data_IF_726023834105
#
_entry.id   IF_726023834105
#
_cell.length_a   1.000
_cell.length_b   1.000
_cell.length_c   1.000
_cell.angle_alpha   90.00
_cell.angle_beta   90.00
_cell.angle_gamma   90.00
#
_symmetry.space_group_name_H-M   'P 1'
#
loop_
_entity.id
_entity.type
_entity.pdbx_description
1 polymer ?
#
# COMPACT_ATOMS: atom_id res chain seq x y z
N UNK A 1 115.12 -19.11 -31.04
CA UNK A 1 113.92 -18.45 -31.70
C UNK A 1 113.04 -19.48 -31.16
N UNK A 2 112.32 -19.43 -30.21
CA UNK A 2 110.86 -20.25 -30.11
C UNK A 2 110.21 -20.12 -29.01
N UNK A 3 110.45 -18.90 -27.70
CA UNK A 3 109.81 -18.52 -26.33
C UNK A 3 108.74 -17.43 -27.14
N UNK A 4 108.59 -16.40 -28.15
CA UNK A 4 107.67 -15.40 -27.90
C UNK A 4 106.18 -16.07 -28.57
N UNK A 5 105.87 -17.61 -29.19
CA UNK A 5 104.39 -17.42 -29.28
C UNK A 5 103.88 -18.49 -28.23
N UNK A 6 104.60 -18.70 -27.13
CA UNK A 6 103.46 -19.53 -26.29
C UNK A 6 103.44 -18.83 -25.48
N UNK A 7 104.53 -17.62 -24.95
CA UNK A 7 103.92 -16.00 -24.17
C UNK A 7 103.06 -15.33 -24.20
N UNK A 8 102.66 -14.86 -25.73
CA UNK A 8 101.50 -14.38 -26.77
C UNK A 8 99.96 -14.90 -26.28
N UNK A 9 100.44 -16.67 -26.67
CA UNK A 9 99.04 -17.24 -26.41
C UNK A 9 98.51 -17.29 -25.04
N UNK A 10 99.67 -17.44 -24.10
CA UNK A 10 98.93 -17.61 -22.40
C UNK A 10 98.78 -15.91 -22.04
N UNK A 11 99.21 -15.00 -22.77
CA UNK A 11 98.44 -13.79 -22.32
C UNK A 11 97.22 -13.38 -23.19
N UNK A 12 97.25 -14.16 -24.16
CA UNK A 12 95.44 -14.19 -24.89
C UNK A 12 94.59 -14.67 -23.94
N UNK A 13 94.98 -15.84 -23.34
CA UNK A 13 94.04 -16.50 -22.77
C UNK A 13 93.82 -16.08 -21.24
N UNK A 14 94.88 -15.31 -20.89
CA UNK A 14 94.49 -14.70 -20.04
C UNK A 14 93.38 -13.76 -20.27
N UNK A 15 93.50 -13.06 -20.87
CA UNK A 15 93.13 -11.81 -21.52
C UNK A 15 91.74 -12.51 -21.54
N UNK A 16 90.98 -13.12 -22.29
CA UNK A 16 90.10 -13.56 -22.44
C UNK A 16 89.42 -14.28 -21.24
N UNK A 17 90.13 -15.15 -20.67
CA UNK A 17 89.59 -14.89 -19.31
C UNK A 17 88.88 -14.12 -18.24
N UNK A 18 89.79 -13.03 -18.10
CA UNK A 18 89.58 -11.96 -17.40
C UNK A 18 88.42 -11.04 -17.97
N UNK A 19 87.96 -10.95 -19.50
CA UNK A 19 87.14 -10.49 -20.38
C UNK A 19 85.51 -11.07 -20.03
N UNK A 20 86.35 -13.07 -19.79
CA UNK A 20 84.67 -13.34 -19.46
C UNK A 20 84.54 -13.36 -18.13
N UNK A 21 85.68 -13.42 -16.96
CA UNK A 21 85.03 -12.64 -15.90
C UNK A 21 84.57 -11.10 -15.41
N UNK A 22 84.76 -10.45 -16.38
CA UNK A 22 84.06 -9.11 -16.09
C UNK A 22 82.48 -8.90 -16.81
N UNK A 23 82.75 -9.96 -18.15
CA UNK A 23 80.84 -10.17 -18.54
C UNK A 23 80.13 -11.48 -17.54
N UNK A 24 80.55 -12.13 -16.82
CA UNK A 24 79.92 -12.85 -15.74
C UNK A 24 79.72 -11.90 -14.53
N UNK A 25 80.58 -10.99 -14.17
CA UNK A 25 79.95 -10.27 -13.29
C UNK A 25 79.43 -8.79 -13.23
N UNK A 26 79.25 -8.62 -14.61
CA UNK A 26 78.75 -8.06 -15.57
C UNK A 26 77.11 -8.07 -15.69
N UNK A 27 77.18 -9.98 -15.90
CA UNK A 27 75.90 -10.40 -16.23
C UNK A 27 75.47 -10.55 -14.27
N UNK A 28 75.75 -11.05 -13.41
CA UNK A 28 75.84 -10.80 -12.05
C UNK A 28 74.95 -9.97 -11.69
N UNK A 29 75.66 -8.52 -11.44
CA UNK A 29 74.87 -7.45 -11.22
C UNK A 29 73.58 -7.16 -11.96
N UNK A 30 73.68 -7.58 -13.39
CA UNK A 30 72.27 -7.54 -14.12
C UNK A 30 71.30 -8.03 -13.32
N UNK A 31 71.73 -9.56 -13.08
CA UNK A 31 70.66 -10.47 -12.41
C UNK A 31 70.06 -9.94 -11.03
N UNK A 32 70.98 -9.65 -10.21
CA UNK A 32 70.95 -8.56 -9.34
C UNK A 32 70.02 -7.27 -8.94
N UNK A 33 70.16 -6.75 -9.84
CA UNK A 33 69.24 -5.49 -10.38
C UNK A 33 67.83 -5.66 -10.51
N UNK A 34 67.83 -7.31 -11.82
CA UNK A 34 66.05 -8.01 -11.95
C UNK A 34 65.67 -8.01 -11.33
N UNK A 35 66.17 -9.02 -10.11
CA UNK A 35 65.63 -9.48 -9.00
C UNK A 35 65.39 -8.25 -8.20
N UNK A 36 66.23 -7.37 -7.87
CA UNK A 36 65.45 -6.50 -7.32
C UNK A 36 64.65 -5.68 -7.30
N UNK A 37 64.26 -5.20 -8.72
CA UNK A 37 63.50 -5.16 -9.13
C UNK A 37 62.04 -5.89 -9.30
N UNK A 38 62.08 -7.16 -9.53
CA UNK A 38 60.89 -8.18 -9.61
C UNK A 38 60.42 -8.10 -7.91
N UNK A 39 61.14 -7.92 -7.09
CA UNK A 39 60.92 -7.88 -5.50
C UNK A 39 60.12 -6.93 -5.13
N UNK A 40 60.80 -5.34 -5.67
CA UNK A 40 59.42 -3.92 -6.10
C UNK A 40 58.31 -4.02 -6.29
N UNK A 41 58.17 -4.69 -8.02
CA UNK A 41 56.60 -4.58 -8.21
C UNK A 41 56.19 -5.42 -8.26
N UNK A 42 56.57 -7.03 -7.24
CA UNK A 42 55.43 -7.74 -6.27
C UNK A 42 55.09 -7.58 -5.35
N UNK A 43 55.94 -6.73 -4.08
CA UNK A 43 55.52 -5.96 -3.08
C UNK A 43 54.32 -4.70 -3.51
N UNK A 44 54.30 -4.40 -4.66
CA UNK A 44 53.47 -2.98 -5.40
C UNK A 44 52.23 -3.84 -5.67
N UNK A 45 52.31 -5.13 -6.15
CA UNK A 45 51.30 -5.82 -6.62
C UNK A 45 50.22 -6.44 -5.37
N UNK A 46 51.38 -6.55 -4.41
CA UNK A 46 50.70 -6.93 -3.42
C UNK A 46 49.77 -5.50 -3.01
N UNK A 47 50.22 -4.40 -2.82
CA UNK A 47 49.69 -3.22 -2.21
C UNK A 47 48.48 -3.08 -2.89
N UNK A 48 48.35 -3.14 -4.25
CA UNK A 48 47.57 -3.02 -5.31
C UNK A 48 46.54 -4.05 -4.85
N UNK A 49 46.30 -5.14 -4.82
CA UNK A 49 45.63 -5.79 -4.58
C UNK A 49 44.97 -6.13 -3.33
N UNK A 50 45.66 -6.17 -2.08
CA UNK A 50 45.36 -5.31 -0.83
C UNK A 50 44.33 -3.74 -0.80
N UNK A 51 44.43 -3.06 -1.47
CA UNK A 51 43.53 -1.77 -1.58
C UNK A 51 42.52 -2.26 -2.50
N UNK A 52 42.80 -3.15 -3.66
CA UNK A 52 41.02 -3.52 -4.42
C UNK A 52 40.52 -4.69 -3.31
N UNK A 53 40.75 -5.47 -2.30
CA UNK A 53 40.31 -6.00 -2.08
C UNK A 53 38.75 -5.02 -0.94
N UNK A 54 39.35 -4.27 -0.21
CA UNK A 54 39.64 -3.30 1.02
C UNK A 54 37.69 -2.16 -0.18
N UNK A 55 38.16 -1.96 -1.09
CA UNK A 55 37.17 -1.30 -2.33
C UNK A 55 36.43 -2.17 -2.61
N UNK A 56 36.44 -3.89 -2.80
CA UNK A 56 35.51 -4.86 -2.97
C UNK A 56 34.86 -4.76 -2.28
N UNK A 57 34.66 -4.69 -1.08
CA UNK A 57 34.59 -4.73 0.38
C UNK A 57 33.18 -3.39 0.74
N UNK A 58 33.43 -2.54 0.00
CA UNK A 58 32.87 -0.99 0.18
C UNK A 58 31.44 -1.11 -0.77
N UNK A 59 31.84 -1.58 -1.73
CA UNK A 59 30.62 -2.15 -2.80
C UNK A 59 28.93 -2.31 -2.40
N UNK A 60 29.12 -3.35 -1.72
CA UNK A 60 27.88 -4.17 -1.10
C UNK A 60 27.30 -2.91 0.10
N UNK A 61 28.03 -2.09 0.88
CA UNK A 61 27.72 -1.63 1.80
C UNK A 61 27.05 -0.60 1.24
N UNK A 62 28.04 0.20 0.32
CA UNK A 62 27.23 1.10 -0.34
C UNK A 62 25.59 1.01 -1.34
N UNK A 63 26.08 -0.09 -1.84
CA UNK A 63 24.53 -0.67 -2.70
C UNK A 63 23.28 -0.67 -1.73
N UNK A 64 23.78 -1.26 -0.22
CA UNK A 64 22.77 -1.16 0.77
C UNK A 64 22.11 0.36 1.45
N UNK A 65 23.02 0.98 1.55
CA UNK A 65 23.07 2.34 1.98
C UNK A 65 22.10 2.83 0.82
N UNK A 66 22.33 2.83 -0.56
CA UNK A 66 20.87 3.29 -1.52
C UNK A 66 20.26 2.40 -1.71
N UNK A 67 20.17 1.18 -1.48
CA UNK A 67 18.49 0.54 -1.45
C UNK A 67 17.71 1.43 -0.48
N UNK A 68 18.29 1.33 0.55
CA UNK A 68 17.71 2.15 2.33
C UNK A 68 17.24 3.38 1.60
N UNK A 69 18.09 4.13 1.45
CA UNK A 69 17.59 5.35 1.01
C UNK A 69 17.11 5.44 -0.29
N UNK A 70 16.41 4.78 -1.26
CA UNK A 70 15.59 4.82 -1.96
C UNK A 70 14.26 3.99 -1.26
N UNK A 71 14.21 3.06 -0.39
CA UNK A 71 13.48 2.75 0.54
C UNK A 71 12.56 3.92 1.08
N UNK A 72 13.22 4.79 2.00
CA UNK A 72 13.22 6.10 2.46
C UNK A 72 12.58 7.22 2.24
N UNK A 73 13.05 7.48 0.69
CA UNK A 73 12.55 8.67 -0.01
C UNK A 73 11.03 8.01 -0.57
N UNK A 74 10.55 6.68 -1.04
CA UNK A 74 9.73 6.33 -1.38
C UNK A 74 8.55 6.43 -0.29
N UNK A 75 8.81 5.88 1.46
CA UNK A 75 7.69 6.01 2.06
C UNK A 75 7.76 7.37 2.53
N UNK A 76 8.57 8.47 2.25
CA UNK A 76 8.69 9.83 2.51
C UNK A 76 7.69 10.92 1.36
N UNK A 77 7.58 9.77 0.22
CA UNK A 77 7.10 10.51 -1.10
C UNK A 77 5.23 10.25 -0.50
N UNK A 78 5.40 8.60 -0.46
CA UNK A 78 3.55 8.43 0.18
C UNK A 78 3.04 8.71 1.49
N UNK A 79 3.73 9.35 2.41
CA UNK A 79 3.43 10.08 3.51
C UNK A 79 2.99 11.72 3.01
N UNK A 80 3.59 12.25 2.20
CA UNK A 80 3.47 13.13 1.91
C UNK A 80 2.06 13.82 1.18
N UNK A 81 1.71 12.89 0.08
CA UNK A 81 0.94 12.39 -0.65
C UNK A 81 -0.47 12.16 0.07
N UNK A 82 -0.01 11.26 1.17
CA UNK A 82 -1.29 11.16 2.16
C UNK A 82 -1.95 12.44 2.86
N UNK A 83 -0.47 13.25 3.16
CA UNK A 83 -0.72 14.66 4.04
C UNK A 83 -1.31 15.36 2.96
N UNK A 84 -0.74 15.73 1.95
CA UNK A 84 -1.51 16.95 0.61
C UNK A 84 -2.99 16.42 0.33
N UNK A 85 -3.38 14.80 0.29
CA UNK A 85 -5.01 14.69 0.09
C UNK A 85 -5.46 15.24 1.46
N UNK A 86 -5.49 14.96 2.82
CA UNK A 86 -6.20 15.19 3.44
C UNK A 86 -6.24 16.79 3.90
N UNK A 87 -5.38 17.48 3.86
CA UNK A 87 -5.06 18.89 3.16
C UNK A 87 -5.88 19.36 2.53
N UNK A 88 -5.82 19.00 1.28
CA UNK A 88 -6.84 19.11 0.10
C UNK A 88 -8.44 18.62 0.63
N UNK A 89 -8.57 17.74 1.20
CA UNK A 89 -9.95 17.21 1.60
C UNK A 89 -10.32 18.78 2.52
N UNK A 90 -9.46 18.83 3.79
CA UNK A 90 -9.88 19.96 4.80
C UNK A 90 -10.10 21.34 4.47
N UNK A 91 -9.02 21.83 3.26
CA UNK A 91 -9.46 22.67 2.89
C UNK A 91 -10.57 22.93 2.02
N UNK A 92 -10.97 21.53 0.80
CA UNK A 92 -11.98 21.31 0.72
C UNK A 92 -13.44 21.72 1.05
N UNK A 93 -13.52 20.84 1.84
CA UNK A 93 -14.92 21.10 3.08
C UNK A 93 -14.82 22.55 3.98
N UNK A 94 -14.02 23.08 4.21
CA UNK A 94 -13.93 24.62 4.45
C UNK A 94 -14.46 25.92 3.48
N UNK A 95 -13.44 25.81 1.94
CA UNK A 95 -14.22 26.40 1.27
C UNK A 95 -15.40 25.86 0.77
N UNK A 96 -16.45 24.99 1.18
CA UNK A 96 -17.25 24.33 0.83
C UNK A 96 -17.03 23.74 -0.77
N UNK A 97 -15.80 23.12 -1.29
CA UNK A 97 -15.40 22.44 -2.36
C UNK A 97 -15.61 21.28 -2.25
N UNK A 98 -15.68 20.16 -3.08
CA UNK A 98 -16.28 18.88 -3.01
C UNK A 98 -14.85 18.07 -2.93
N UNK A 99 -14.29 17.03 -2.14
CA UNK A 99 -13.24 16.44 -2.21
C UNK A 99 -13.38 14.89 -1.60
N UNK A 100 -12.99 14.18 -2.05
CA UNK A 100 -13.45 12.78 -1.36
C UNK A 100 -11.91 12.46 -0.19
N UNK A 101 -12.72 12.01 1.02
CA UNK A 101 -12.22 11.84 2.13
C UNK A 101 -10.75 10.21 1.25
N UNK A 102 -9.70 10.32 1.61
CA UNK A 102 -8.68 9.28 1.03
C UNK A 102 -9.05 7.80 2.14
N UNK A 103 -9.15 6.95 1.26
CA UNK A 103 -9.34 5.70 2.63
C UNK A 103 -8.78 5.15 3.33
N UNK A 104 -7.18 5.46 3.03
CA UNK A 104 -5.81 5.09 3.94
C UNK A 104 -6.06 6.12 5.39
N UNK A 105 -6.49 7.11 5.25
CA UNK A 105 -6.79 7.91 6.46
C UNK A 105 -7.27 7.12 7.67
N UNK A 106 -7.90 6.29 7.39
CA UNK A 106 -8.73 5.36 8.16
C UNK A 106 -7.96 4.37 9.01
N UNK A 107 -6.46 4.21 8.13
CA UNK A 107 -5.68 2.82 8.99
C UNK A 107 -4.53 3.93 9.44
N UNK A 108 -4.40 5.04 9.27
CA UNK A 108 -3.27 5.62 9.68
C UNK A 108 -3.25 6.04 11.11
N UNK A 109 -2.46 5.97 12.25
CA UNK A 109 -2.50 6.03 13.55
C UNK A 109 -2.40 7.26 13.79
N UNK A 110 -1.93 8.56 12.76
CA UNK A 110 -1.44 9.73 13.46
C UNK A 110 -2.60 10.94 12.82
N UNK A 111 -3.75 10.60 11.78
CA UNK A 111 -5.06 10.69 11.15
C UNK A 111 -6.19 10.11 11.93
N UNK A 112 -6.16 9.00 13.03
CA UNK A 112 -7.17 9.27 14.08
C UNK A 112 -8.30 10.45 14.71
N UNK A 113 -7.35 10.60 15.02
CA UNK A 113 -7.78 12.32 15.59
C UNK A 113 -8.47 13.09 14.40
N UNK A 114 -7.85 13.35 13.28
CA UNK A 114 -8.63 14.09 11.77
C UNK A 114 -9.57 13.28 11.56
N UNK A 115 -10.03 11.91 11.39
CA UNK A 115 -11.10 11.27 10.84
C UNK A 115 -12.08 11.57 12.13
N UNK A 116 -12.23 11.83 13.23
CA UNK A 116 -13.08 11.89 13.96
C UNK A 116 -13.79 13.01 14.15
N UNK A 117 -12.63 14.31 13.85
CA UNK A 117 -13.20 15.74 14.08
C UNK A 117 -13.39 16.17 12.41
N UNK A 118 -13.14 15.10 11.73
CA UNK A 118 -13.41 16.01 10.19
C UNK A 118 -14.05 17.06 9.58
N UNK A 119 -14.10 17.76 9.32
CA UNK A 119 -15.58 18.63 8.71
C UNK A 119 -16.88 17.81 8.24
N UNK A 120 -17.96 18.23 8.19
CA UNK A 120 -18.83 17.93 7.14
C UNK A 120 -18.68 17.90 5.66
N UNK A 121 -18.77 17.35 5.24
CA UNK A 121 -18.64 17.15 3.29
C UNK A 121 -20.18 17.55 3.10
N UNK A 122 -20.05 18.97 2.55
CA UNK A 122 -21.35 19.62 2.04
C UNK A 122 -21.84 19.03 0.87
N UNK A 123 -21.09 18.44 -0.32
CA UNK A 123 -21.09 18.66 -1.80
C UNK A 123 -20.85 17.53 -2.53
N UNK A 124 -20.51 16.35 -1.63
CA UNK A 124 -20.13 14.81 -2.26
C UNK A 124 -21.76 14.58 -3.24
N UNK A 125 -21.55 13.28 -4.34
CA UNK A 125 -22.73 13.64 -5.02
C UNK A 125 -22.62 11.65 -4.41
N UNK A 126 -21.86 11.46 -3.03
CA UNK A 126 -21.64 9.64 -3.08
C UNK A 126 -23.57 9.71 -2.13
N UNK A 127 -24.07 9.30 -3.13
CA UNK A 127 -25.71 8.78 -2.23
C UNK A 127 -25.81 8.76 -1.02
N UNK A 128 -24.89 7.57 -0.53
CA UNK A 128 -24.84 7.57 1.06
C UNK A 128 -25.13 8.98 2.16
N UNK A 129 -24.35 9.93 1.60
CA UNK A 129 -23.59 10.81 1.80
C UNK A 129 -24.82 12.13 1.69
N UNK A 130 -25.42 11.81 0.15
CA UNK A 130 -26.68 12.91 -0.20
C UNK A 130 -27.96 12.36 0.45
N UNK A 131 -28.21 11.01 0.92
CA UNK A 131 -29.53 10.64 1.48
C UNK A 131 -29.34 11.25 2.66
N UNK A 132 -28.42 10.88 3.94
CA UNK A 132 -27.88 11.19 5.13
C UNK A 132 -28.31 12.79 5.25
N UNK A 133 -27.89 13.40 4.48
CA UNK A 133 -28.07 15.37 4.43
C UNK A 133 -29.45 15.23 4.23
N UNK A 134 -30.19 14.35 3.32
CA UNK A 134 -31.78 14.81 3.73
C UNK A 134 -32.30 14.25 4.78
N UNK A 135 -31.99 12.69 5.25
CA UNK A 135 -32.50 12.63 6.26
C UNK A 135 -32.56 13.28 7.55
N UNK A 136 -31.03 13.80 7.94
CA UNK A 136 -30.31 14.57 9.20
C UNK A 136 -31.14 15.65 9.18
N UNK A 137 -31.92 16.27 8.16
CA UNK A 137 -32.35 17.44 8.52
C UNK A 137 -33.67 17.70 9.13
N UNK A 138 -34.45 16.56 8.63
CA UNK A 138 -35.87 15.79 9.30
C UNK A 138 -35.76 14.99 10.75
N UNK A 139 -34.78 14.97 11.43
CA UNK A 139 -34.52 14.10 12.58
C UNK A 139 -34.76 14.80 13.35
N UNK A 140 -35.29 14.37 14.83
CA UNK A 140 -35.28 15.52 15.88
C UNK A 140 -34.01 15.29 16.86
N UNK A 141 -33.62 16.52 17.60
CA UNK A 141 -31.98 16.26 17.62
C UNK A 141 -31.72 15.28 19.08
N UNK A 142 -32.89 15.12 20.15
CA UNK A 142 -32.45 13.80 20.88
C UNK A 142 -31.66 12.23 20.02
N UNK A 143 -32.99 12.09 18.90
CA UNK A 143 -32.52 11.04 18.12
C UNK A 143 -31.38 11.09 16.90
N UNK A 144 -31.18 12.74 16.72
CA UNK A 144 -29.62 12.65 16.26
C UNK A 144 -28.30 12.30 17.31
N UNK A 145 -28.83 13.09 18.48
CA UNK A 145 -27.82 12.73 19.02
C UNK A 145 -27.45 11.05 19.68
N UNK A 146 -28.69 10.45 19.63
CA UNK A 146 -28.55 8.77 19.76
C UNK A 146 -27.84 7.94 18.42
N UNK A 147 -27.83 9.31 17.68
CA UNK A 147 -27.54 8.17 15.64
C UNK A 147 -25.66 8.71 15.78
N UNK A 148 -25.31 10.09 16.02
CA UNK A 148 -23.92 10.64 16.45
C UNK A 148 -23.30 9.66 17.17
N UNK A 149 -24.12 9.26 18.36
CA UNK A 149 -23.02 8.28 19.36
C UNK A 149 -22.93 6.71 18.52
N UNK A 150 -24.23 6.27 18.32
CA UNK A 150 -23.43 4.78 17.10
C UNK A 150 -23.11 5.10 16.05
N UNK A 151 -22.93 6.39 15.60
CA UNK A 151 -21.98 6.58 14.15
C UNK A 151 -20.32 7.01 14.57
N UNK A 152 -20.23 7.03 16.43
CA UNK A 152 -18.84 7.02 16.64
C UNK A 152 -18.18 6.33 17.06
N UNK A 153 -19.04 4.97 17.61
CA UNK A 153 -18.63 3.55 17.80
C UNK A 153 -18.13 2.74 17.08
N UNK A 154 -16.57 2.40 17.47
CA UNK A 154 -16.12 1.66 16.43
C UNK A 154 -16.86 0.06 16.26
N UNK A 155 -16.30 -0.44 15.17
CA UNK A 155 -17.34 -1.78 14.52
C UNK A 155 -16.09 -2.92 14.51
N UNK A 156 -16.60 -3.90 15.39
CA UNK A 156 -15.59 -4.94 14.77
C UNK A 156 -15.82 -5.84 13.40
N UNK A 157 -16.90 -5.09 12.74
CA UNK A 157 -17.32 -5.16 11.33
C UNK A 157 -16.90 -4.14 10.24
N UNK A 158 -15.94 -3.39 10.82
CA UNK A 158 -15.48 -2.43 9.84
C UNK A 158 -14.40 -2.94 8.82
N UNK A 159 -14.41 -2.40 7.79
CA UNK A 159 -13.29 -2.09 6.62
C UNK A 159 -13.04 -0.53 6.91
N UNK A 160 -11.46 -0.41 6.11
CA UNK A 160 -11.65 1.23 5.72
C UNK A 160 -12.31 2.10 5.41
N UNK A 161 -12.87 1.25 4.33
CA UNK A 161 -13.95 2.09 3.48
C UNK A 161 -15.57 2.54 4.20
N UNK A 162 -15.78 1.38 4.81
CA UNK A 162 -16.74 1.38 5.60
C UNK A 162 -16.77 2.43 7.03
N UNK A 163 -15.02 2.18 7.64
CA UNK A 163 -14.95 3.26 8.50
C UNK A 163 -14.79 4.54 8.53
N UNK A 164 -14.10 5.21 6.83
CA UNK A 164 -14.16 6.15 6.46
C UNK A 164 -15.71 7.21 6.44
N UNK A 165 -16.38 5.80 5.93
CA UNK A 165 -17.90 6.52 5.63
C UNK A 165 -18.18 6.63 6.66
N UNK A 166 -18.16 5.80 7.59
CA UNK A 166 -18.87 6.27 9.54
C UNK A 166 -18.83 8.05 9.82
N UNK A 167 -17.04 8.24 9.68
CA UNK A 167 -16.92 9.37 10.47
C UNK A 167 -17.17 10.40 9.49
N UNK A 168 -17.43 10.24 7.93
CA UNK A 168 -18.10 10.98 6.98
C UNK A 168 -19.28 11.39 7.27
N UNK A 169 -20.08 10.33 7.92
CA UNK A 169 -21.86 10.75 8.54
C UNK A 169 -21.87 11.58 9.62
N UNK A 170 -20.77 10.94 10.00
CA UNK A 170 -21.03 11.47 11.82
C UNK A 170 -20.47 12.88 11.79
N UNK A 171 -19.66 13.34 10.77
CA UNK A 171 -19.42 14.81 10.36
C UNK A 171 -20.45 15.79 10.52
N UNK A 172 -21.21 14.85 9.46
CA UNK A 172 -22.75 15.59 8.97
C UNK A 172 -23.56 15.59 9.70
N UNK A 173 -23.84 14.70 10.76
CA UNK A 173 -24.56 15.05 11.55
C UNK A 173 -24.27 15.76 13.41
N UNK A 174 -22.67 16.03 12.95
CA UNK A 174 -22.39 16.92 14.19
C UNK A 174 -22.43 18.51 13.40
N UNK A 175 -22.47 18.44 12.30
CA UNK A 175 -22.49 19.99 12.11
C UNK A 175 -23.82 20.44 11.82
N UNK A 176 -25.07 19.27 12.04
CA UNK A 176 -26.01 19.91 12.32
C UNK A 176 -26.61 19.92 13.01
N UNK A 177 -26.29 19.09 14.33
CA UNK A 177 -26.28 19.57 15.67
C UNK A 177 -25.65 20.51 16.05
N UNK A 178 -24.51 21.46 16.23
CA UNK A 178 -24.02 22.33 16.00
C UNK A 178 -24.85 23.60 15.30
N UNK A 179 -25.15 23.34 14.55
CA UNK A 179 -26.11 24.38 13.88
C UNK A 179 -27.19 25.05 14.41
N UNK A 180 -27.95 23.56 14.95
CA UNK A 180 -28.70 23.80 16.14
C UNK A 180 -28.92 24.15 17.29
N UNK A 181 -27.18 24.54 17.98
CA UNK A 181 -26.54 24.89 19.12
C UNK A 181 -26.65 23.85 20.21
N UNK A 182 -26.70 22.57 19.66
CA UNK A 182 -26.75 21.51 20.44
C UNK A 182 -25.74 21.20 21.50
N UNK A 183 -24.72 21.07 22.36
CA UNK A 183 -24.13 20.43 23.01
C UNK A 183 -23.88 19.22 22.55
N UNK A 184 -22.25 18.64 21.67
CA UNK A 184 -21.74 17.51 21.38
C UNK A 184 -21.20 16.60 22.61
N UNK A 185 -21.30 15.43 22.22
CA UNK A 185 -20.61 14.45 23.24
C UNK A 185 -19.63 14.31 22.65
N UNK A 186 -18.47 14.39 23.55
CA UNK A 186 -16.87 14.29 23.56
C UNK A 186 -16.83 12.62 22.32
N UNK A 187 -16.15 12.85 21.72
CA UNK A 187 -15.40 12.10 20.43
C UNK A 187 -14.91 10.79 21.18
N UNK A 188 -14.40 9.71 21.30
CA UNK A 188 -14.38 8.54 21.58
C UNK A 188 -12.66 8.89 21.29
N UNK A 189 -12.25 7.91 22.02
CA UNK A 189 -10.38 8.04 22.14
C UNK A 189 -10.01 7.36 21.32
N UNK A 190 -10.78 6.12 20.27
CA UNK A 190 -9.87 5.47 19.15
C UNK A 190 -11.39 5.42 18.13
N UNK A 191 -10.76 5.21 16.97
CA UNK A 191 -11.53 4.27 15.63
C UNK A 191 -11.67 3.12 15.83
N UNK A 192 -10.80 2.33 16.17
CA UNK A 192 -10.99 0.77 16.68
C UNK A 192 -12.05 0.18 17.22
N UNK A 193 -12.57 -0.72 17.44
CA UNK A 193 -13.45 -1.81 17.72
C UNK A 193 -12.23 -2.57 18.82
N UNK A 194 -12.39 -2.31 20.29
CA UNK A 194 -11.47 -3.00 20.96
C UNK A 194 -12.07 -4.65 21.26
N UNK A 195 -13.06 -4.69 20.72
CA UNK A 195 -13.37 -6.49 20.82
C UNK A 195 -13.51 -7.27 19.64
N UNK A 196 -12.52 -7.61 18.87
CA UNK A 196 -12.44 -8.33 17.65
C UNK A 196 -12.83 -9.35 17.33
N UNK A 197 -13.63 -10.16 18.54
CA UNK A 197 -14.16 -11.22 18.24
C UNK A 197 -14.98 -12.24 17.71
N UNK A 198 -15.19 -13.48 17.41
CA UNK A 198 -15.96 -13.92 16.52
C UNK A 198 -16.98 -13.51 17.17
N UNK A 199 -17.72 -13.64 17.87
CA UNK A 199 -18.98 -13.39 18.95
C UNK A 199 -19.31 -11.61 18.56
N UNK A 200 -18.71 -11.01 18.68
CA UNK A 200 -18.69 -9.33 18.38
C UNK A 200 -19.36 -8.81 17.21
N UNK A 201 -18.33 -9.77 16.76
CA UNK A 201 -18.65 -9.66 15.12
C UNK A 201 -20.20 -10.28 14.68
N UNK A 202 -20.36 -11.30 15.18
CA UNK A 202 -21.94 -11.90 14.80
C UNK A 202 -22.93 -11.01 15.40
N UNK A 203 -22.81 -10.39 16.78
CA UNK A 203 -23.47 -9.50 17.48
C UNK A 203 -24.02 -8.45 16.67
N UNK A 204 -22.67 -7.84 15.81
CA UNK A 204 -23.12 -6.51 14.82
C UNK A 204 -24.18 -7.21 13.85
N UNK A 205 -23.24 -7.93 12.94
CA UNK A 205 -23.98 -8.74 11.93
C UNK A 205 -25.45 -9.03 12.56
N UNK A 206 -25.67 -9.77 13.11
CA UNK A 206 -27.23 -9.32 13.88
C UNK A 206 -27.93 -8.71 13.79
N UNK A 207 -27.33 -7.54 14.55
CA UNK A 207 -28.09 -5.62 14.51
C UNK A 207 -27.96 -5.12 13.36
N UNK A 208 -27.44 -5.45 11.78
CA UNK A 208 -27.60 -4.69 11.15
C UNK A 208 -28.54 -5.65 10.35
N UNK A 209 -28.59 -7.06 10.11
CA UNK A 209 -29.92 -7.99 9.90
C UNK A 209 -30.90 -7.00 10.40
N UNK A 210 -30.98 -6.86 11.98
CA UNK A 210 -32.45 -6.45 12.26
C UNK A 210 -32.51 -4.81 11.71
N UNK A 211 -32.03 -4.40 11.86
CA UNK A 211 -32.25 -2.50 11.53
C UNK A 211 -32.68 -2.53 10.05
N UNK A 212 -31.81 -3.53 9.09
CA UNK A 212 -32.28 -3.77 7.86
C UNK A 212 -33.83 -4.09 7.83
N UNK A 213 -34.37 -5.32 8.59
CA UNK A 213 -35.59 -5.97 8.25
C UNK A 213 -36.50 -5.04 9.07
N UNK A 214 -36.32 -3.82 10.13
CA UNK A 214 -36.92 -2.86 10.38
C UNK A 214 -37.43 -1.54 9.40
N UNK A 215 -36.85 -2.17 7.92
CA UNK A 215 -37.09 -1.13 7.00
C UNK A 215 -37.05 0.33 6.93
N UNK A 216 -36.90 1.17 5.90
CA UNK A 216 -36.86 2.51 6.48
C UNK A 216 -36.92 3.44 7.30
N UNK A 217 -35.63 4.08 7.86
CA UNK A 217 -35.65 5.01 9.05
C UNK A 217 -34.44 5.22 8.82
N UNK A 218 -34.75 6.79 9.34
CA UNK A 218 -33.01 7.80 9.79
C UNK A 218 -32.07 6.82 9.74
N UNK A 219 -32.52 5.58 11.04
CA UNK A 219 -31.48 4.65 11.64
C UNK A 219 -30.77 3.76 11.08
N UNK A 220 -31.33 3.72 9.49
CA UNK A 220 -31.05 2.40 8.59
C UNK A 220 -29.85 3.70 7.59
N UNK A 221 -30.39 5.15 7.02
CA UNK A 221 -29.35 5.68 6.16
C UNK A 221 -28.50 6.03 6.74
N UNK A 222 -28.50 6.32 8.75
CA UNK A 222 -26.98 6.76 9.44
C UNK A 222 -26.01 5.21 9.59
N UNK A 223 -26.20 4.05 9.14
CA UNK A 223 -25.44 3.02 9.44
C UNK A 223 -24.76 2.67 8.02
N UNK A 224 -23.35 3.09 8.22
CA UNK A 224 -21.76 2.96 7.43
C UNK A 224 -21.97 1.61 6.54
N UNK A 225 -22.28 0.52 7.18
CA UNK A 225 -22.49 -0.66 6.78
C UNK A 225 -23.39 -1.27 6.26
N UNK A 226 -24.62 -0.40 6.34
CA UNK A 226 -26.01 -0.76 5.45
C UNK A 226 -25.43 0.09 3.64
N UNK A 227 -24.60 0.45 4.00
CA UNK A 227 -24.49 1.57 2.42
C UNK A 227 -24.80 0.74 1.34
N UNK A 228 -23.71 -0.23 1.40
CA UNK A 228 -23.89 -1.14 0.12
C UNK A 228 -25.11 -1.76 -0.35
N UNK A 229 -25.89 -2.75 0.48
CA UNK A 229 -26.65 -3.09 0.64
C UNK A 229 -28.37 -2.21 0.36
N UNK A 230 -28.15 -1.34 0.91
CA UNK A 230 -28.95 0.31 0.72
C UNK A 230 -29.04 0.08 -1.27
N UNK A 231 -27.62 0.24 -1.72
CA UNK A 231 -27.35 1.04 -2.97
C UNK A 231 -27.25 -0.52 -3.98
N UNK A 232 -27.95 -1.36 -3.14
CA UNK A 232 -28.04 -3.33 -4.30
C UNK A 232 -29.47 -3.07 -4.49
N UNK A 233 -30.54 -2.42 -3.30
CA UNK A 233 -32.01 -2.62 -3.26
C UNK A 233 -32.15 -1.12 -4.40
N UNK A 234 -31.52 -0.15 -3.92
CA UNK A 234 -32.95 0.80 -4.69
C UNK A 234 -31.90 0.76 -6.38
N UNK A 235 -30.80 0.03 -6.79
CA UNK A 235 -30.71 -0.58 -8.30
C UNK A 235 -31.62 -1.33 -8.42
N UNK A 236 -32.21 -2.60 -7.54
CA UNK A 236 -33.06 -3.14 -8.01
C UNK A 236 -34.47 -2.73 -8.46
N UNK A 237 -34.62 -1.74 -7.36
CA UNK A 237 -36.46 -0.67 -7.57
C UNK A 237 -36.05 -0.09 -8.93
N UNK A 238 -34.59 0.46 -9.20
CA UNK A 238 -34.84 1.46 -10.74
C UNK A 238 -34.67 0.42 -11.87
N UNK A 239 -34.52 -0.70 -11.90
CA UNK A 239 -34.11 -1.87 -12.99
C UNK A 239 -35.46 -2.30 -13.08
N UNK A 240 -36.55 -2.46 -11.92
CA UNK A 240 -37.33 -3.34 -11.78
C UNK A 240 -38.54 -2.56 -12.28
N UNK A 241 -38.62 -1.10 -12.68
CA UNK A 241 -39.53 0.11 -12.83
C UNK A 241 -40.41 -0.32 -13.91
N UNK A 242 -39.69 -1.32 -14.93
CA UNK A 242 -40.38 -1.55 -16.10
C UNK A 242 -41.24 -2.82 -16.07
N UNK A 243 -41.26 -3.66 -14.83
CA UNK A 243 -41.91 -4.68 -14.48
C UNK A 243 -43.68 -4.43 -14.58
N UNK A 244 -44.69 -5.02 -14.08
CA UNK A 244 -45.66 -4.81 -13.30
C UNK A 244 -45.33 -4.75 -12.04
N UNK A 245 -46.53 -4.05 -11.33
CA UNK A 245 -46.13 -3.03 -9.97
C UNK A 245 -46.28 -4.83 -8.66
N UNK A 246 -47.39 -5.47 -9.08
CA UNK A 246 -47.18 -6.36 -8.21
C UNK A 246 -45.60 -7.82 -8.24
N UNK A 247 -45.52 -7.84 -9.71
CA UNK A 247 -43.93 -8.54 -9.97
C UNK A 247 -42.61 -7.76 -9.15
N UNK A 248 -42.81 -6.48 -9.44
CA UNK A 248 -41.75 -5.66 -8.67
C UNK A 248 -41.95 -6.15 -7.56
N UNK A 249 -42.91 -5.59 -6.84
CA UNK A 249 -43.21 -5.64 -5.08
C UNK A 249 -43.10 -7.14 -4.65
N UNK A 250 -43.46 -7.96 -5.58
CA UNK A 250 -42.99 -9.79 -4.84
C UNK A 250 -41.40 -9.54 -5.04
N UNK A 251 -40.51 -9.58 -6.18
CA UNK A 251 -39.15 -9.22 -6.79
C UNK A 251 -38.41 -8.31 -5.15
N UNK A 252 -39.24 -7.05 -4.66
CA UNK A 252 -38.58 -6.54 -4.25
C UNK A 252 -38.29 -7.03 -2.67
N UNK A 253 -39.80 -7.41 -2.30
CA UNK A 253 -40.08 -8.65 -1.34
C UNK A 253 -38.81 -9.37 -1.22
N UNK A 254 -38.94 -10.46 -2.11
CA UNK A 254 -37.69 -11.25 -1.66
C UNK A 254 -36.16 -11.22 -1.64
N UNK A 255 -35.84 -9.80 -2.51
CA UNK A 255 -34.44 -9.32 -2.56
C UNK A 255 -34.65 -8.61 -1.35
N UNK A 256 -35.07 -7.73 -0.37
CA UNK A 256 -34.89 -7.55 1.27
C UNK A 256 -34.60 -8.73 1.57
N UNK A 257 -35.50 -9.64 1.88
CA UNK A 257 -35.08 -10.94 2.37
C UNK A 257 -34.15 -11.33 3.08
N UNK A 258 -33.53 -11.55 1.37
CA UNK A 258 -32.05 -12.20 0.88
C UNK A 258 -30.78 -11.18 1.50
N UNK A 259 -31.21 -9.89 1.21
CA UNK A 259 -30.07 -9.12 1.88
C UNK A 259 -29.65 -9.28 3.60
N UNK A 260 -31.30 -9.01 3.95
CA UNK A 260 -31.43 -9.44 5.50
C UNK A 260 -30.70 -10.83 6.19
N UNK A 261 -30.61 -11.41 5.33
CA UNK A 261 -29.89 -13.26 6.07
C UNK A 261 -28.31 -12.72 6.07
N UNK A 262 -27.63 -12.21 4.47
CA UNK A 262 -26.30 -12.57 3.89
C UNK A 262 -26.39 -11.34 5.14
N UNK A 263 -26.76 -10.59 5.81
CA UNK A 263 -26.46 -9.21 6.37
C UNK A 263 -26.49 -10.50 8.02
N UNK A 264 -26.97 -10.71 8.84
CA UNK A 264 -27.13 -11.59 9.46
C UNK A 264 -26.14 -12.82 9.43
N UNK A 265 -25.93 -13.15 8.54
CA UNK A 265 -24.37 -14.22 8.02
C UNK A 265 -22.66 -13.52 7.98
N UNK A 266 -22.72 -12.38 8.25
CA UNK A 266 -22.01 -11.46 8.29
C UNK A 266 -21.04 -11.04 7.02
N UNK A 267 -21.95 -11.26 5.66
CA UNK A 267 -22.02 -10.57 4.13
C UNK A 267 -22.33 -9.02 4.04
N UNK A 268 -21.62 -8.51 3.02
CA UNK A 268 -21.35 -6.45 2.94
C UNK A 268 -21.82 -6.55 1.41
N UNK A 269 -23.49 -7.17 1.27
CA UNK A 269 -23.48 -6.87 0.04
C UNK A 269 -23.75 -5.53 -0.56
N UNK A 270 -22.91 -5.71 -1.77
CA UNK A 270 -23.10 -4.53 -2.70
C UNK A 270 -22.97 -4.64 -3.94
N UNK A 271 -23.50 -3.50 -4.98
CA UNK A 271 -23.38 -3.96 -6.24
C UNK A 271 -21.83 -4.49 -6.76
N UNK A 272 -20.80 -4.01 -6.30
CA UNK A 272 -19.61 -4.57 -6.62
C UNK A 272 -19.30 -5.98 -6.38
N UNK A 273 -20.09 -6.57 -5.67
CA UNK A 273 -20.00 -8.03 -4.86
C UNK A 273 -20.84 -9.01 -5.96
N UNK A 274 -21.55 -8.22 -6.03
CA UNK A 274 -22.82 -8.88 -6.98
C UNK A 274 -22.40 -8.80 -8.16
N UNK A 275 -21.34 -8.36 -8.58
CA UNK A 275 -21.45 -8.49 -10.36
C UNK A 275 -20.67 -9.94 -10.58
N UNK A 276 -21.04 -10.95 -11.59
CA UNK A 276 -20.52 -11.72 -11.57
C UNK A 276 -19.04 -11.67 -12.61
N UNK A 277 -17.99 -12.15 -12.19
CA UNK A 277 -17.61 -12.03 -12.56
C UNK A 277 -16.84 -12.75 -13.77
N UNK A 278 -17.37 -12.20 -14.90
CA UNK A 278 -17.11 -12.63 -16.21
C UNK A 278 -15.38 -12.99 -17.15
N UNK A 279 -14.55 -13.10 -15.90
CA UNK A 279 -13.33 -13.09 -16.00
C UNK A 279 -12.90 -14.49 -15.42
N UNK A 280 -13.26 -15.44 -16.16
CA UNK A 280 -12.81 -16.87 -15.49
C UNK A 280 -13.41 -18.12 -16.56
N UNK A 281 -14.08 -17.73 -17.67
CA UNK A 281 -13.83 -18.82 -18.36
C UNK A 281 -14.09 -18.36 -19.92
N UNK A 282 -13.46 -17.70 -20.42
CA UNK A 282 -12.94 -17.58 -21.95
C UNK A 282 -11.74 -17.54 -21.77
N UNK A 283 -10.69 -17.26 -21.23
CA UNK A 283 -9.15 -17.84 -21.29
C UNK A 283 -8.65 -19.04 -20.53
N UNK A 284 -9.51 -20.30 -19.80
CA UNK A 284 -9.37 -21.27 -19.77
C UNK A 284 -9.75 -22.58 -21.03
N UNK A 285 -10.58 -21.96 -22.10
CA UNK A 285 -11.11 -22.72 -23.48
C UNK A 285 -10.04 -22.64 -24.35
N UNK A 286 -9.22 -21.49 -24.55
CA UNK A 286 -8.51 -20.81 -25.32
C UNK A 286 -7.29 -21.68 -25.49
N UNK A 287 -6.66 -22.44 -24.05
CA UNK A 287 -5.65 -22.87 -24.29
C UNK A 287 -5.26 -24.25 -23.98
N UNK A 288 -6.62 -24.74 -24.89
CA UNK A 288 -6.68 -26.54 -25.05
C UNK A 288 -7.06 -26.94 -27.04
N UNK A 289 -6.65 -25.84 -27.73
CA UNK A 289 -6.77 -26.13 -29.21
C UNK A 289 -6.14 -25.95 -29.84
N UNK A 290 -4.59 -26.42 -28.96
CA UNK A 290 -3.53 -26.56 -29.52
C UNK A 290 -3.23 -28.41 -30.06
N UNK A 291 -4.08 -29.08 -31.33
CA UNK A 291 -3.47 -30.31 -31.83
C UNK A 291 -2.42 -30.09 -32.35
N UNK A 292 -1.85 -31.47 -31.78
CA UNK A 292 -0.07 -31.79 -32.32
C UNK A 292 -0.66 -32.42 -33.68
N UNK A 293 -0.01 -32.14 -35.04
CA UNK A 293 0.04 -32.21 -35.93
C UNK A 293 0.83 -33.82 -36.42
N UNK A 294 0.20 -34.53 -37.22
CA UNK A 294 1.38 -35.98 -36.79
C UNK A 294 1.04 -36.09 -38.82
N UNK A 295 2.73 -35.41 -38.55
CA UNK A 295 3.54 -35.56 -40.06
C UNK A 295 4.92 -35.24 -39.49
N UNK A 296 5.90 -36.20 -39.15
CA UNK A 296 7.13 -36.66 -39.26
C UNK A 296 7.68 -37.57 -38.60
#
# INVERSE_FOLDING_TARGET
MSTEPNSAALAAILDAVTLAQGQLDAVARSSARIEATQRDILARLDTIDAGQAAVTDLVPVLEMILARSIEDRELTRAQLATVAAVAGFAHAAATGSAAPLPTDVADDPLLEQFALLQPADQRSSERSLADWRRAVARVASSELLALLDRQRRPSPTDTPVTRVLRYRLAAISRAELEGRGVALPAPPSTTFAQDMSPSAKRARSAELGELWRAGESPALFAEPELAGAIDLFTDAERRGSELGEDRLSADLADLHRAIGDRLTAGERPSIESDRPTNRGTDRAQRATAVRPDPSR
#
